data_IF_641621684644
#
_entry.id   IF_641621684644
#
_cell.length_a   1.000
_cell.length_b   1.000
_cell.length_c   1.000
_cell.angle_alpha   90.00
_cell.angle_beta   90.00
_cell.angle_gamma   90.00
#
_symmetry.space_group_name_H-M   'P 1'
#
loop_
_entity.id
_entity.type
_entity.pdbx_description
1 polymer ?
#
# COMPACT_ATOMS: atom_id res chain seq x y z
N UNK A 1 31.28 19.16 2.18
CA UNK A 1 31.39 18.32 1.13
C UNK A 1 30.85 16.69 1.82
N UNK A 2 31.77 16.41 2.51
CA UNK A 2 30.84 14.77 3.51
C UNK A 2 29.97 15.04 4.10
N UNK A 3 29.60 16.20 4.52
CA UNK A 3 28.00 16.09 5.65
C UNK A 3 27.24 15.88 4.79
N UNK A 4 27.15 16.81 3.24
CA UNK A 4 25.99 16.20 2.64
C UNK A 4 26.24 15.09 1.53
N UNK A 5 26.77 14.26 1.37
CA UNK A 5 27.02 13.23 0.81
C UNK A 5 26.80 12.27 2.03
N UNK A 6 26.72 11.98 3.34
CA UNK A 6 25.87 11.53 4.15
C UNK A 6 24.42 11.90 4.39
N UNK A 7 23.72 12.75 4.47
CA UNK A 7 22.62 12.95 4.31
C UNK A 7 21.94 12.76 2.97
N UNK A 8 22.93 12.89 1.63
CA UNK A 8 22.21 12.18 0.63
C UNK A 8 21.77 10.25 0.76
N UNK A 9 22.76 9.89 1.07
CA UNK A 9 22.70 8.48 0.96
C UNK A 9 21.49 8.41 2.58
N UNK A 10 21.69 8.74 3.35
CA UNK A 10 20.43 8.37 4.59
C UNK A 10 18.91 8.66 3.62
N UNK A 11 18.88 9.64 2.98
CA UNK A 11 17.41 10.11 2.49
C UNK A 11 17.24 9.40 1.28
N UNK A 12 18.11 8.90 0.51
CA UNK A 12 18.23 7.72 -0.51
C UNK A 12 17.62 6.02 0.43
N UNK A 13 18.51 6.31 1.17
CA UNK A 13 18.32 4.68 1.88
C UNK A 13 16.76 4.63 2.42
N UNK A 14 16.43 5.39 3.14
CA UNK A 14 15.09 6.40 3.78
C UNK A 14 13.83 5.74 2.62
N UNK A 15 14.27 6.64 1.73
CA UNK A 15 13.38 6.52 0.66
C UNK A 15 12.81 5.27 -0.42
N UNK A 16 14.32 4.79 -0.52
CA UNK A 16 14.26 3.22 -0.93
C UNK A 16 13.31 2.48 0.10
N UNK A 17 13.99 2.42 1.33
CA UNK A 17 13.08 1.22 2.40
C UNK A 17 11.96 1.46 2.65
N UNK A 18 11.11 2.94 2.68
CA UNK A 18 9.56 3.05 2.44
C UNK A 18 9.11 2.92 1.39
N UNK A 19 9.64 3.34 0.19
CA UNK A 19 8.73 2.61 -1.28
C UNK A 19 9.06 0.87 -1.16
N UNK A 20 9.76 0.40 -1.06
CA UNK A 20 9.94 -1.19 -0.75
C UNK A 20 8.95 -1.78 0.08
N UNK A 21 8.92 -0.93 1.20
CA UNK A 21 8.01 -2.05 2.26
C UNK A 21 5.83 -1.52 1.41
N UNK A 22 6.20 -0.19 1.05
CA UNK A 22 4.90 0.40 1.17
C UNK A 22 4.02 -0.50 -0.61
N UNK A 23 5.22 -0.83 -1.59
CA UNK A 23 5.05 -1.79 -2.24
C UNK A 23 4.63 -3.58 -1.96
N UNK A 24 5.23 -3.74 -0.72
CA UNK A 24 4.88 -5.06 -0.28
C UNK A 24 3.57 -5.32 0.05
N UNK A 25 3.21 -4.16 1.48
CA UNK A 25 2.37 -4.02 1.95
C UNK A 25 1.27 -3.72 0.65
N UNK A 26 1.00 -3.30 0.21
CA UNK A 26 0.06 -2.77 -1.17
C UNK A 26 -0.20 -4.15 -2.27
N UNK A 27 0.36 -4.84 -2.44
CA UNK A 27 0.81 -6.55 -3.21
C UNK A 27 -0.31 -7.47 -2.00
N UNK A 28 0.06 -6.84 -0.14
CA UNK A 28 -0.39 -8.33 0.10
C UNK A 28 -1.77 -7.20 0.37
N UNK A 29 -2.26 -6.32 0.67
CA UNK A 29 -3.68 -5.68 0.41
C UNK A 29 -4.30 -6.15 -0.44
N UNK A 30 -4.28 -6.04 -1.68
CA UNK A 30 -4.71 -6.15 -3.36
C UNK A 30 -4.98 -7.48 -3.00
N UNK A 31 -3.67 -8.46 -3.17
CA UNK A 31 -3.53 -9.87 -3.36
C UNK A 31 -5.23 -10.40 -1.85
N UNK A 32 -5.33 -10.29 -1.04
CA UNK A 32 -6.32 -10.22 -0.43
C UNK A 32 -7.99 -9.84 -0.39
N UNK A 33 -7.98 -8.18 -1.09
CA UNK A 33 -8.90 -7.92 -1.71
C UNK A 33 -9.31 -8.74 -2.77
N UNK A 34 -8.55 -9.01 -3.84
CA UNK A 34 -8.62 -9.84 -4.69
C UNK A 34 -9.29 -11.40 -4.33
N UNK A 35 -8.49 -11.76 -3.49
CA UNK A 35 -9.47 -13.29 -2.99
C UNK A 35 -10.78 -13.05 -2.20
N UNK A 36 -11.17 -12.10 -1.41
CA UNK A 36 -12.38 -11.68 -0.44
C UNK A 36 -13.36 -12.28 -1.21
N UNK A 37 -14.46 -12.50 -0.92
CA UNK A 37 -15.92 -12.79 -1.51
C UNK A 37 -16.42 -11.55 -1.31
N UNK A 38 -17.10 -11.08 -2.64
CA UNK A 38 -18.07 -10.17 -2.58
C UNK A 38 -19.08 -9.65 -1.62
N UNK A 39 -19.87 -11.01 -1.17
CA UNK A 39 -20.89 -11.04 -0.28
C UNK A 39 -20.73 -10.95 1.27
N UNK A 40 -19.30 -11.05 1.67
CA UNK A 40 -18.30 -10.47 2.72
C UNK A 40 -18.25 -9.29 3.23
N UNK A 41 -18.42 -8.27 2.27
CA UNK A 41 -18.57 -6.97 2.35
C UNK A 41 -19.51 -6.42 2.99
N UNK A 42 -20.63 -7.06 1.93
CA UNK A 42 -22.24 -6.28 2.15
C UNK A 42 -22.55 -7.23 3.98
N UNK A 43 -22.19 -8.69 4.24
CA UNK A 43 -22.75 -8.70 4.96
C UNK A 43 -21.82 -8.16 6.20
N UNK A 44 -21.25 -7.67 6.28
CA UNK A 44 -20.13 -6.90 7.08
C UNK A 44 -20.41 -5.05 7.17
N UNK A 45 -21.33 -5.15 5.80
CA UNK A 45 -21.56 -3.69 5.88
C UNK A 45 -20.90 -2.49 5.25
N UNK A 46 -19.47 -3.10 5.19
CA UNK A 46 -18.74 -2.36 4.51
C UNK A 46 -18.59 -1.56 3.35
N UNK A 47 -17.86 -0.76 2.72
CA UNK A 47 -18.31 -0.51 1.05
C UNK A 47 -17.64 -1.80 0.26
N UNK A 48 -18.04 -1.71 -0.78
CA UNK A 48 -18.33 -2.91 -1.98
C UNK A 48 -17.12 -3.15 -1.81
N UNK A 49 -16.63 -4.55 -2.37
CA UNK A 49 -15.94 -5.09 -2.88
C UNK A 49 -14.92 -4.50 -4.11
N UNK A 50 -16.09 -4.15 -4.79
CA UNK A 50 -15.18 -3.15 -6.05
C UNK A 50 -14.58 -1.78 -5.49
N UNK A 51 -15.19 -1.17 -5.00
CA UNK A 51 -14.32 0.01 -4.17
C UNK A 51 -13.17 -0.25 -3.80
N UNK A 52 -13.14 -1.00 -2.55
CA UNK A 52 -11.57 -1.45 -2.04
C UNK A 52 -11.16 -2.51 -3.08
N UNK A 53 -11.28 -2.75 -4.26
CA UNK A 53 -10.48 -3.16 -5.07
C UNK A 53 -9.77 -2.09 -5.86
N UNK A 54 -10.59 -0.72 -6.18
CA UNK A 54 -10.23 0.34 -7.40
C UNK A 54 -8.86 0.69 -6.21
N UNK A 55 -9.56 0.90 -5.04
CA UNK A 55 -8.87 1.72 -3.83
C UNK A 55 -7.28 1.27 -3.59
N UNK A 56 -7.20 -0.07 -3.27
CA UNK A 56 -5.77 -1.26 -3.33
C UNK A 56 -4.97 -0.90 -4.20
N UNK A 57 -6.01 -1.41 -5.58
CA UNK A 57 -5.23 -1.33 -6.92
C UNK A 57 -4.61 -0.18 -7.55
N UNK A 58 -5.33 0.52 -7.25
CA UNK A 58 -4.56 2.23 -7.28
C UNK A 58 -3.53 2.78 -6.60
N UNK A 59 -3.17 2.04 -4.77
CA UNK A 59 -2.50 2.30 -4.25
C UNK A 59 -1.12 1.19 -4.72
N UNK A 60 -1.84 -0.16 -5.30
CA UNK A 60 -0.62 -0.24 -5.81
C UNK A 60 -0.04 0.15 -6.79
N UNK A 61 -1.27 0.81 -8.00
CA UNK A 61 -0.14 1.45 -8.89
C UNK A 61 0.94 2.39 -8.39
N UNK A 62 0.96 3.28 -7.56
CA UNK A 62 0.87 4.53 -7.04
C UNK A 62 2.44 4.20 -6.12
N UNK A 63 2.59 2.93 -5.19
CA UNK A 63 3.76 2.67 -4.72
C UNK A 63 4.66 1.76 -5.68
N UNK A 64 3.92 1.23 -6.87
CA UNK A 64 5.23 0.46 -8.07
C UNK A 64 5.64 1.93 -8.73
N UNK A 65 4.82 2.75 -8.81
CA UNK A 65 5.40 3.93 -9.59
C UNK A 65 6.65 4.65 -8.61
N UNK A 66 6.20 4.85 -7.16
CA UNK A 66 6.78 4.89 -6.07
C UNK A 66 8.07 4.39 -6.07
N UNK A 67 8.54 3.15 -6.11
CA UNK A 67 9.67 2.68 -6.00
C UNK A 67 10.31 2.87 -7.32
N UNK A 68 10.24 2.83 -8.86
CA UNK A 68 10.40 2.82 -9.98
C UNK A 68 10.92 4.15 -9.89
N UNK A 69 10.38 5.41 -9.10
CA UNK A 69 11.13 6.86 -9.47
C UNK A 69 12.15 7.17 -8.37
N UNK A 70 12.10 6.04 -7.56
CA UNK A 70 12.94 6.23 -5.83
C UNK A 70 14.56 5.66 -6.63
N UNK A 71 13.96 4.47 -7.35
CA UNK A 71 15.67 3.90 -8.01
C UNK A 71 16.09 4.78 -9.18
N UNK A 72 15.33 5.64 -10.20
CA UNK A 72 16.01 6.51 -10.67
C UNK A 72 16.65 8.21 -10.05
N UNK A 73 16.56 7.95 -8.96
CA UNK A 73 16.90 9.50 -8.48
C UNK A 73 15.92 10.56 -8.24
N UNK A 74 14.68 9.74 -8.62
CA UNK A 74 13.75 10.89 -8.54
C UNK A 74 12.84 11.41 -7.44
N UNK A 75 12.52 12.01 -7.27
CA UNK A 75 11.88 12.45 -5.71
C UNK A 75 9.98 12.13 -6.64
N UNK A 76 9.70 11.21 -5.72
CA UNK A 76 8.33 10.47 -5.60
C UNK A 76 7.54 11.44 -5.15
N UNK A 77 5.71 11.47 -5.49
CA UNK A 77 5.16 12.73 -5.02
C UNK A 77 4.80 11.76 -3.52
N UNK A 78 5.47 12.54 -2.70
CA UNK A 78 5.31 12.43 -0.75
C UNK A 78 3.83 12.23 -0.78
N UNK A 79 3.35 12.88 -1.19
CA UNK A 79 1.63 13.27 -1.22
C UNK A 79 0.72 11.99 -1.04
N UNK A 80 0.90 11.25 -2.73
CA UNK A 80 0.26 10.19 -3.22
C UNK A 80 0.72 8.93 -2.61
N UNK A 81 2.01 8.78 -2.10
CA UNK A 81 2.24 7.61 -0.90
C UNK A 81 1.57 7.31 0.21
N UNK A 82 1.71 8.54 0.68
CA UNK A 82 1.59 8.78 2.04
C UNK A 82 -0.62 8.35 1.52
N UNK A 83 -0.92 8.70 1.09
CA UNK A 83 -2.46 8.64 0.03
C UNK A 83 -2.58 6.65 0.80
N UNK A 84 -1.60 6.39 -0.48
CA UNK A 84 -1.54 5.07 -0.92
C UNK A 84 -2.00 4.50 0.37
N UNK A 85 -0.53 4.71 1.28
CA UNK A 85 -0.25 4.25 2.86
C UNK A 85 -1.38 4.09 3.76
N UNK A 86 -2.01 5.46 3.35
CA UNK A 86 -3.52 5.18 4.67
C UNK A 86 -4.30 4.39 3.95
N UNK A 87 -4.87 4.57 2.26
CA UNK A 87 -5.75 3.43 2.11
C UNK A 87 -5.50 2.04 2.19
N UNK A 88 -4.36 1.88 1.93
CA UNK A 88 -4.00 0.28 2.56
C UNK A 88 -3.86 -0.19 3.75
N UNK A 89 -3.26 1.12 4.79
CA UNK A 89 -3.33 0.68 6.39
C UNK A 89 -4.54 0.41 6.77
N UNK A 90 -5.92 1.03 6.12
CA UNK A 90 -7.27 1.20 6.71
C UNK A 90 -7.56 -0.52 6.11
N UNK A 91 -7.04 -0.61 5.24
CA UNK A 91 -7.53 -2.01 4.29
C UNK A 91 -7.53 -2.93 5.49
N UNK A 92 -6.14 -2.89 5.42
CA UNK A 92 -5.47 -4.18 6.35
C UNK A 92 -5.27 -4.11 7.64
N UNK A 93 -5.83 -2.97 8.49
CA UNK A 93 -6.25 -2.87 10.00
C UNK A 93 -7.99 -3.18 10.32
N UNK A 94 -9.02 -2.90 9.23
CA UNK A 94 -10.19 -2.88 9.39
C UNK A 94 -10.86 -3.49 8.49
N UNK A 95 -10.55 -3.45 7.04
CA UNK A 95 -11.32 -4.14 6.06
C UNK A 95 -11.29 -6.00 6.18
N UNK A 96 -10.08 -5.82 6.13
CA UNK A 96 -9.26 -7.10 5.57
C UNK A 96 -10.07 -8.46 7.11
N UNK A 97 -9.70 -7.82 7.88
CA UNK A 97 -10.40 -8.79 9.10
C UNK A 97 -11.88 -9.31 9.22
N UNK A 98 -12.39 -8.22 8.96
CA UNK A 98 -13.81 -8.76 8.83
C UNK A 98 -14.20 -9.35 7.89
N UNK A 99 -13.72 -9.16 6.41
CA UNK A 99 -13.81 -9.49 4.95
C UNK A 99 -13.06 -11.31 4.99
N UNK A 100 -12.22 -11.89 5.96
CA UNK A 100 -11.63 -12.32 5.75
C UNK A 100 -12.03 -13.90 6.12
N UNK A 101 -12.20 -14.72 5.10
CA UNK A 101 -12.97 -16.49 5.09
C UNK A 101 -12.87 -16.78 7.15
N UNK A 102 -13.71 -17.17 7.38
CA UNK A 102 -13.65 -17.41 9.18
C UNK A 102 -13.17 -18.94 9.34
N UNK A 103 -11.41 -19.48 9.24
CA UNK A 103 -10.90 -20.62 9.09
C UNK A 103 -11.63 -21.16 10.32
N UNK A 104 -12.88 -21.73 10.06
CA UNK A 104 -13.72 -22.71 11.25
C UNK A 104 -12.18 -23.38 12.25
N UNK A 105 -12.56 -23.19 13.26
CA UNK A 105 -11.75 -23.55 14.50
C UNK A 105 -12.78 -24.58 15.54
#
# INVERSE_FOLDING_TARGET
>A
MFVLRIVMALEFGINLALALLLVVLAIYAFATAVSAQPSAFEVMGKRTKGFWLALTGGSLLVALLSAWTSFGGGSSSLFLQLVAAVIIGVYLADVKPEVAPRRRR
#
